data_IF_023232313906
#
_entry.id   IF_023232313906
#
_cell.length_a   1.000
_cell.length_b   1.000
_cell.length_c   1.000
_cell.angle_alpha   90.00
_cell.angle_beta   90.00
_cell.angle_gamma   90.00
#
_symmetry.space_group_name_H-M   'P 1'
#
loop_
_entity.id
_entity.type
_entity.pdbx_description
1 polymer ?
#
# COMPACT_ATOMS: atom_id res chain seq x y z
N UNK A 1 -18.62 11.98 13.39
CA UNK A 1 -19.78 13.12 12.48
C UNK A 1 -19.56 12.00 10.88
N UNK A 2 -18.56 12.35 10.32
CA UNK A 2 -18.94 11.47 8.95
C UNK A 2 -19.36 10.15 9.57
N UNK A 3 -18.66 9.25 9.94
CA UNK A 3 -19.42 7.36 10.31
C UNK A 3 -21.09 7.85 10.33
N UNK A 4 -20.93 8.70 11.37
CA UNK A 4 -22.66 9.25 11.66
C UNK A 4 -23.55 9.52 10.41
N UNK A 5 -23.22 10.16 9.75
CA UNK A 5 -24.05 10.40 8.32
C UNK A 5 -24.10 9.32 7.51
N UNK A 6 -23.09 8.40 6.92
CA UNK A 6 -22.91 7.62 6.25
C UNK A 6 -22.31 6.36 7.12
N UNK A 7 -22.70 5.30 7.60
CA UNK A 7 -22.81 3.80 8.41
C UNK A 7 -21.87 3.12 7.81
N UNK A 8 -22.22 2.82 6.10
CA UNK A 8 -21.37 2.37 5.68
C UNK A 8 -20.55 2.76 4.82
N UNK A 9 -19.24 2.87 5.35
CA UNK A 9 -18.05 3.62 4.93
C UNK A 9 -16.35 2.82 4.86
N UNK A 10 -15.41 2.96 4.06
CA UNK A 10 -14.02 2.56 4.44
C UNK A 10 -13.20 3.61 5.38
N UNK A 11 -12.69 3.47 6.13
CA UNK A 11 -11.63 4.58 6.85
C UNK A 11 -10.28 4.04 6.60
N UNK A 12 -10.06 5.18 6.07
CA UNK A 12 -8.35 4.73 5.49
C UNK A 12 -7.20 6.16 6.89
N UNK A 13 -6.37 5.18 7.67
CA UNK A 13 -5.73 5.46 8.38
C UNK A 13 -4.25 4.97 8.26
N UNK A 14 -3.25 5.95 7.61
CA UNK A 14 -2.36 6.11 6.81
C UNK A 14 -1.20 6.18 8.15
N UNK A 15 -0.19 5.36 8.22
CA UNK A 15 0.88 5.48 8.65
C UNK A 15 1.39 5.48 10.17
N UNK A 16 0.06 4.61 10.58
CA UNK A 16 -0.26 3.89 12.01
C UNK A 16 1.01 4.01 12.86
N UNK A 17 1.80 3.87 12.56
CA UNK A 17 3.25 3.81 13.77
C UNK A 17 3.87 5.10 13.93
N UNK A 18 3.47 5.85 13.09
CA UNK A 18 3.58 7.80 13.71
C UNK A 18 2.18 8.17 14.84
N UNK A 19 0.94 7.25 14.49
CA UNK A 19 -0.15 7.51 15.58
C UNK A 19 0.57 7.70 17.19
N UNK A 20 0.10 8.45 17.63
CA UNK A 20 -0.13 8.83 19.25
C UNK A 20 -0.60 7.79 20.24
N UNK A 21 0.03 7.18 21.14
CA UNK A 21 -0.52 6.40 21.58
C UNK A 21 -2.42 6.19 22.12
N UNK A 22 -2.48 7.68 22.31
CA UNK A 22 -4.18 7.92 22.59
C UNK A 22 -4.77 7.26 21.62
N UNK A 23 -4.22 7.71 20.47
CA UNK A 23 -5.10 7.72 18.78
C UNK A 23 -5.47 5.81 18.98
N UNK A 24 -4.23 5.04 19.42
CA UNK A 24 -4.45 3.88 19.25
C UNK A 24 -4.96 3.11 20.48
N UNK A 25 -5.15 3.88 21.39
CA UNK A 25 -6.54 3.10 22.49
C UNK A 25 -7.95 3.34 21.73
N UNK A 26 -8.02 4.50 21.24
CA UNK A 26 -9.80 5.03 20.68
C UNK A 26 -9.45 3.73 19.69
N UNK A 27 -8.69 3.63 18.90
CA UNK A 27 -8.81 2.68 17.74
C UNK A 27 -8.90 1.23 18.14
N UNK A 28 -8.40 0.25 19.28
CA UNK A 28 -8.80 -0.59 20.41
C UNK A 28 -10.20 -0.85 20.50
N UNK A 29 -10.40 0.66 20.92
CA UNK A 29 -12.07 0.50 21.59
C UNK A 29 -12.95 0.22 20.05
N UNK A 30 -12.97 1.53 18.97
CA UNK A 30 -13.49 1.05 17.79
C UNK A 30 -13.33 -0.50 17.03
N UNK A 31 -12.30 -1.11 16.81
CA UNK A 31 -12.26 -2.63 16.38
C UNK A 31 -12.64 -4.06 17.40
N UNK A 32 -12.58 -3.34 18.80
CA UNK A 32 -12.96 -4.31 19.93
C UNK A 32 -14.99 -4.52 20.02
N UNK A 33 -15.18 -3.25 20.28
CA UNK A 33 -16.85 -2.65 20.29
C UNK A 33 -17.87 -2.46 19.11
N UNK A 34 -16.73 -2.53 18.16
CA UNK A 34 -17.19 -1.77 16.49
C UNK A 34 -18.29 -0.23 17.21
N UNK A 35 -17.84 0.32 18.61
CA UNK A 35 -18.39 1.40 19.11
C UNK A 35 -17.79 2.53 19.18
N UNK A 36 -17.62 3.89 18.90
CA UNK A 36 -16.97 4.55 19.96
C UNK A 36 -18.19 5.69 20.72
N UNK A 37 -17.73 5.73 22.04
CA UNK A 37 -18.51 7.16 22.76
C UNK A 37 -17.41 8.01 22.81
N UNK A 38 -18.19 9.16 22.30
CA UNK A 38 -17.66 10.45 22.39
C UNK A 38 -17.33 11.29 23.47
N UNK A 39 -16.65 12.90 24.13
CA UNK A 39 -16.96 12.99 25.23
C UNK A 39 -18.07 14.18 25.18
N UNK A 40 -19.36 14.19 25.11
CA UNK A 40 -20.27 14.53 25.05
C UNK A 40 -21.74 13.33 25.13
N UNK A 41 -21.36 11.97 24.84
CA UNK A 41 -21.91 10.70 25.65
C UNK A 41 -22.55 10.41 24.36
N UNK A 42 -21.82 10.56 22.98
CA UNK A 42 -22.64 10.37 21.85
C UNK A 42 -22.19 9.25 21.31
N UNK A 43 -22.80 7.90 21.70
CA UNK A 43 -22.11 6.37 21.04
C UNK A 43 -22.53 6.50 19.02
N UNK A 44 -20.88 6.52 18.51
CA UNK A 44 -21.56 5.77 16.94
C UNK A 44 -20.84 4.29 16.86
N UNK A 45 -21.91 4.17 16.19
CA UNK A 45 -21.73 2.20 15.40
C UNK A 45 -20.58 2.38 14.24
N UNK A 46 -19.79 1.58 14.35
CA UNK A 46 -18.63 1.12 13.58
C UNK A 46 -19.05 -0.19 13.00
N UNK A 47 -19.90 -0.59 13.21
CA UNK A 47 -20.54 -2.33 12.78
C UNK A 47 -20.20 -2.74 11.25
N UNK A 48 -20.46 -1.49 10.23
CA UNK A 48 -20.49 -1.42 8.95
C UNK A 48 -19.47 -1.07 7.79
N UNK A 49 -18.49 -0.69 8.51
CA UNK A 49 -17.39 0.66 8.99
C UNK A 49 -15.73 -0.79 8.44
N UNK A 50 -15.57 -0.25 7.05
CA UNK A 50 -14.04 -1.21 6.74
C UNK A 50 -12.84 -0.20 6.98
N UNK A 51 -11.99 -0.68 8.30
CA UNK A 51 -11.00 0.00 8.61
C UNK A 51 -9.79 -0.48 7.72
N UNK A 52 -9.34 0.28 6.89
CA UNK A 52 -8.14 0.06 5.95
C UNK A 52 -6.89 0.67 7.58
N UNK A 53 -5.99 0.23 7.41
CA UNK A 53 -4.57 0.46 8.30
C UNK A 53 -3.21 0.57 6.89
N UNK A 54 -2.77 1.67 7.24
CA UNK A 54 -1.25 1.51 6.04
C UNK A 54 -0.39 1.75 7.32
N UNK A 55 1.24 0.92 7.03
CA UNK A 55 2.25 1.17 7.97
C UNK A 55 3.63 0.80 7.13
N UNK A 56 4.61 1.86 7.24
CA UNK A 56 5.76 1.86 6.46
C UNK A 56 6.64 0.64 7.12
N UNK A 57 6.15 0.14 7.83
CA UNK A 57 7.48 -1.02 9.00
C UNK A 57 7.61 -2.40 7.87
N UNK A 58 9.13 -2.61 8.01
CA UNK A 58 9.93 -3.17 7.52
C UNK A 58 9.74 -3.38 5.80
N UNK A 59 9.58 -2.21 5.14
CA UNK A 59 9.67 -1.87 3.88
C UNK A 59 10.86 -2.06 3.42
N UNK A 60 11.77 -1.92 4.31
CA UNK A 60 12.99 -1.90 3.54
C UNK A 60 13.19 -4.11 3.32
N UNK A 61 12.85 -4.22 4.25
CA UNK A 61 13.13 -5.99 3.94
C UNK A 61 12.95 -6.19 2.32
N UNK A 62 11.49 -5.62 2.17
CA UNK A 62 10.87 -5.86 0.84
C UNK A 62 12.34 -4.81 -0.82
N UNK A 63 13.04 -4.16 0.00
CA UNK A 63 13.68 -3.77 -1.38
C UNK A 63 15.18 -4.27 -1.33
N UNK A 64 15.97 -5.05 -0.33
CA UNK A 64 17.11 -5.42 -0.32
C UNK A 64 17.87 -6.22 -0.94
N UNK A 65 16.72 -7.30 -1.43
CA UNK A 65 17.59 -8.56 -2.30
C UNK A 65 16.96 -8.33 -3.81
N UNK A 66 16.41 -7.76 -4.02
CA UNK A 66 15.92 -7.33 -5.67
C UNK A 66 17.44 -6.54 -6.27
N UNK A 67 17.94 -5.25 -5.13
CA UNK A 67 19.21 -5.48 -5.87
C UNK A 67 20.52 -6.18 -6.36
N UNK A 68 20.32 -6.87 -5.38
CA UNK A 68 21.71 -8.32 -5.81
C UNK A 68 21.21 -8.57 -7.03
N UNK A 69 20.18 -8.65 -7.97
CA UNK A 69 20.16 -9.20 -8.80
C UNK A 69 19.85 -8.23 -10.62
N UNK A 70 20.69 -7.47 -10.56
CA UNK A 70 20.99 -6.50 -11.43
C UNK A 70 21.20 -7.56 -12.97
N UNK A 71 21.07 -8.78 -12.76
CA UNK A 71 21.66 -9.45 -14.11
C UNK A 71 20.34 -10.67 -14.29
N UNK A 72 19.16 -10.32 -13.58
CA UNK A 72 17.73 -11.19 -14.12
C UNK A 72 17.01 -11.15 -15.28
N UNK A 73 17.59 -10.45 -16.68
CA UNK A 73 17.34 -10.42 -17.68
C UNK A 73 18.21 -12.25 -18.62
N UNK A 74 18.54 -12.80 -17.97
CA UNK A 74 18.70 -14.14 -18.95
C UNK A 74 17.93 -15.39 -18.48
N UNK A 75 17.16 -15.48 -17.90
CA UNK A 75 16.72 -16.99 -17.30
C UNK A 75 14.88 -17.20 -16.97
N UNK A 76 14.08 -16.59 -18.13
CA UNK A 76 13.09 -16.96 -18.05
C UNK A 76 12.58 -18.35 -18.18
N UNK A 77 12.49 -19.11 -17.10
CA UNK A 77 12.00 -20.60 -17.22
C UNK A 77 11.93 -21.42 -16.05
N UNK A 78 12.89 -21.35 -14.96
CA UNK A 78 12.59 -21.73 -14.18
C UNK A 78 12.40 -21.07 -12.51
N UNK A 79 12.00 -19.61 -12.63
CA UNK A 79 11.70 -19.05 -11.22
C UNK A 79 11.00 -18.74 -10.42
N UNK A 80 9.49 -19.13 -11.01
CA UNK A 80 8.28 -18.98 -9.96
C UNK A 80 8.31 -19.88 -8.55
N UNK A 81 8.99 -20.81 -8.65
CA UNK A 81 8.97 -21.32 -7.19
C UNK A 81 10.27 -20.04 -6.56
N UNK A 82 11.62 -19.79 -6.45
CA UNK A 82 12.41 -19.09 -6.20
C UNK A 82 12.11 -17.73 -5.60
N UNK A 83 11.42 -17.19 -6.63
CA UNK A 83 10.90 -15.96 -6.33
C UNK A 83 9.70 -16.05 -4.86
N UNK A 84 8.85 -17.25 -5.35
CA UNK A 84 7.89 -16.81 -4.11
C UNK A 84 8.45 -17.56 -2.51
N UNK A 85 9.93 -18.25 -2.57
CA UNK A 85 10.17 -18.48 -1.73
C UNK A 85 10.92 -17.33 -1.72
N UNK A 86 11.44 -16.28 -1.78
CA UNK A 86 12.15 -15.46 -1.77
C UNK A 86 11.35 -14.66 -0.59
N UNK A 87 9.75 -13.75 -1.60
CA UNK A 87 8.96 -12.97 -1.02
C UNK A 87 8.00 -13.56 0.52
N UNK A 88 8.22 -14.78 0.65
CA UNK A 88 7.77 -15.51 2.08
C UNK A 88 8.52 -15.53 2.99
N UNK A 89 9.87 -15.52 2.63
CA UNK A 89 10.91 -15.57 3.74
C UNK A 89 10.85 -14.02 3.86
N UNK A 90 11.20 -12.53 3.26
CA UNK A 90 10.66 -11.14 3.13
C UNK A 90 9.67 -10.89 3.95
N UNK A 91 8.28 -11.66 3.59
CA UNK A 91 7.33 -10.72 4.64
C UNK A 91 7.24 -11.38 6.18
N UNK A 92 8.10 -12.78 5.95
CA UNK A 92 8.33 -12.90 7.36
C UNK A 92 9.03 -11.99 7.84
N UNK A 93 10.46 -11.43 7.78
CA UNK A 93 10.74 -10.29 8.16
C UNK A 93 10.32 -8.97 8.49
N UNK A 94 9.14 -8.92 7.28
CA UNK A 94 8.32 -7.75 7.68
C UNK A 94 7.33 -8.09 9.10
N UNK A 95 6.85 -8.77 8.95
CA UNK A 95 6.21 -9.24 9.94
C UNK A 95 6.49 -9.27 11.40
N UNK A 96 7.75 -9.92 11.65
CA UNK A 96 8.19 -10.20 12.80
C UNK A 96 8.88 -8.08 13.32
N UNK A 97 9.05 -7.56 12.24
CA UNK A 97 9.26 -6.10 13.11
C UNK A 97 8.24 -5.50 13.02
N UNK A 98 6.67 -5.86 12.37
CA UNK A 98 5.58 -5.28 12.61
C UNK A 98 5.05 -5.36 14.10
N UNK A 99 5.38 -6.78 14.56
CA UNK A 99 4.80 -7.42 15.94
C UNK A 99 5.56 -6.50 17.22
N UNK A 100 7.25 -6.56 16.68
CA UNK A 100 8.18 -5.64 17.84
C UNK A 100 7.42 -4.14 17.92
N UNK A 101 7.04 -3.05 16.90
CA UNK A 101 6.82 -1.99 16.77
C UNK A 101 5.32 -1.72 17.18
N UNK A 102 4.77 -2.58 16.78
CA UNK A 102 2.51 -2.57 17.00
C UNK A 102 2.81 -3.40 18.50
N UNK A 103 1.91 -3.20 19.01
CA UNK A 103 1.46 -3.48 19.86
C UNK A 103 0.59 -4.73 19.86
N UNK A 104 0.76 -5.79 20.49
CA UNK A 104 -0.05 -7.07 19.99
C UNK A 104 -1.60 -7.11 20.35
N UNK A 105 -2.01 -6.15 21.19
CA UNK A 105 -3.26 -6.06 21.21
C UNK A 105 -4.26 -5.23 20.10
N UNK A 106 -3.39 -4.55 19.44
CA UNK A 106 -3.84 -4.01 18.04
C UNK A 106 -3.94 -5.28 16.79
N UNK A 107 -2.94 -5.63 16.70
CA UNK A 107 -2.35 -6.71 15.74
C UNK A 107 -3.39 -7.86 16.08
N UNK A 108 -3.76 -8.45 17.47
CA UNK A 108 -5.06 -9.37 17.53
C UNK A 108 -6.36 -9.17 17.01
N UNK A 109 -6.58 -7.62 16.88
CA UNK A 109 -7.78 -6.97 16.47
C UNK A 109 -8.29 -6.98 14.94
N UNK A 110 -7.09 -7.17 14.10
CA UNK A 110 -6.97 -7.29 12.45
C UNK A 110 -7.60 -8.49 12.02
N UNK A 111 -8.25 -8.56 11.39
CA UNK A 111 -8.51 -9.47 10.64
C UNK A 111 -8.01 -10.16 9.53
N UNK A 112 -6.86 -9.59 9.00
CA UNK A 112 -6.05 -9.84 8.00
C UNK A 112 -4.88 -9.15 7.96
N UNK A 113 -3.53 -9.45 7.83
CA UNK A 113 -2.71 -8.54 6.98
C UNK A 113 -2.00 -8.68 6.54
N UNK A 114 -2.05 -7.46 4.72
CA UNK A 114 -1.41 -7.77 4.54
C UNK A 114 -0.05 -7.14 3.96
N UNK A 115 0.62 -8.11 3.43
CA UNK A 115 1.96 -7.72 2.96
C UNK A 115 1.87 -7.75 1.32
N UNK A 116 2.57 -6.33 0.70
CA UNK A 116 2.70 -5.72 -0.38
C UNK A 116 3.98 -6.40 -1.57
N UNK A 117 3.86 -7.19 -2.45
CA UNK A 117 5.23 -7.38 -2.82
C UNK A 117 5.90 -6.01 -3.63
N UNK A 118 6.74 -6.30 -3.96
CA UNK A 118 7.70 -4.97 -4.26
C UNK A 118 6.95 -4.88 -5.79
N UNK A 119 7.02 -3.95 -6.47
CA UNK A 119 6.27 -3.38 -7.80
C UNK A 119 7.68 -3.93 -8.71
N UNK A 120 7.06 -4.89 -9.71
CA UNK A 120 7.99 -5.03 -11.21
C UNK A 120 7.63 -4.33 -12.12
N UNK A 121 9.07 -4.46 -12.96
CA UNK A 121 8.82 -3.45 -14.31
C UNK A 121 6.87 -3.75 -15.31
N UNK A 122 6.90 -4.75 -15.31
CA UNK A 122 5.85 -4.82 -15.80
C UNK A 122 4.04 -4.08 -15.05
N UNK A 123 4.11 -3.78 -13.84
CA UNK A 123 3.57 -3.40 -12.76
C UNK A 123 3.50 -1.88 -13.29
N UNK A 124 4.97 -1.51 -12.90
CA UNK A 124 5.05 -0.11 -13.03
C UNK A 124 4.93 0.59 -14.74
N UNK A 125 4.89 -0.13 -15.67
CA UNK A 125 4.51 0.24 -17.30
C UNK A 125 3.61 0.64 -16.85
N UNK A 126 1.91 -0.21 -16.34
CA UNK A 126 0.71 0.24 -15.81
C UNK A 126 0.43 1.21 -14.92
N UNK A 127 1.34 1.30 -14.38
CA UNK A 127 0.95 2.49 -13.28
C UNK A 127 1.14 3.69 -13.69
N UNK A 128 2.15 3.72 -14.69
CA UNK A 128 2.49 5.46 -15.53
C UNK A 128 1.83 5.15 -16.82
N UNK A 129 1.16 4.23 -17.35
CA UNK A 129 -0.51 4.32 -18.36
C UNK A 129 -1.35 4.78 -17.74
N UNK A 130 -1.63 4.63 -16.67
CA UNK A 130 -2.91 5.09 -15.57
C UNK A 130 -3.05 6.37 -14.93
N UNK A 131 -1.51 6.59 -15.11
CA UNK A 131 -1.18 8.18 -15.26
C UNK A 131 -1.38 9.34 -16.35
N UNK A 132 -1.15 8.75 -17.06
CA UNK A 132 -0.87 8.96 -18.45
C UNK A 132 -2.90 9.25 -18.79
N UNK A 133 -3.73 8.11 -18.36
CA UNK A 133 -5.14 8.56 -18.30
C UNK A 133 -5.69 10.18 -18.17
N UNK A 134 -4.73 10.60 -17.09
CA UNK A 134 -5.63 11.82 -16.57
C UNK A 134 -5.28 12.92 -17.59
N UNK A 135 -3.64 12.63 -17.96
CA UNK A 135 -3.46 13.71 -19.09
C UNK A 135 -4.16 13.63 -20.53
N UNK A 136 -4.14 12.18 -20.94
CA UNK A 136 -5.18 11.91 -22.34
C UNK A 136 -6.49 12.58 -22.27
N UNK A 137 -7.23 12.17 -21.31
CA UNK A 137 -8.52 12.63 -20.94
C UNK A 137 -8.66 14.49 -20.82
N UNK A 138 -7.39 14.96 -20.06
CA UNK A 138 -7.19 16.54 -21.25
C UNK A 138 -7.02 17.09 -22.19
N UNK A 139 -6.75 16.48 -22.88
CA UNK A 139 -6.08 16.59 -24.11
C UNK A 139 -7.33 16.27 -24.89
N UNK A 140 -8.16 15.22 -24.78
CA UNK A 140 -8.94 14.84 -25.55
C UNK A 140 -10.32 15.95 -25.19
N UNK A 141 -10.19 16.85 -23.93
CA UNK A 141 -11.24 18.04 -23.90
C UNK A 141 -10.73 19.40 -25.37
N UNK A 142 -9.28 19.11 -25.37
CA UNK A 142 -9.04 20.43 -26.42
C UNK A 142 -9.27 19.47 -28.06
N UNK A 143 -10.03 18.36 -28.02
CA UNK A 143 -9.75 18.01 -29.04
C UNK A 143 -8.15 17.12 -29.69
N UNK A 144 -7.68 16.83 -29.13
CA UNK A 144 -6.04 16.33 -29.25
C UNK A 144 -5.89 14.74 -28.91
N UNK A 145 -5.97 14.37 -29.82
CA UNK A 145 -5.61 12.25 -29.03
C UNK A 145 -3.73 12.32 -28.98
N UNK A 146 -3.72 12.00 -27.90
CA UNK A 146 -2.02 11.34 -27.90
C UNK A 146 -2.48 9.47 -27.54
N UNK A 147 -1.52 9.27 -28.10
CA UNK A 147 -1.25 7.47 -28.10
C UNK A 147 0.78 7.39 -27.56
N UNK A 148 0.77 6.95 -26.63
CA UNK A 148 2.02 6.26 -25.93
C UNK A 148 2.49 4.97 -26.41
N UNK A 149 3.27 5.00 -26.91
CA UNK A 149 3.88 3.80 -26.99
C UNK A 149 4.41 2.87 -26.21
N UNK A 150 4.96 1.99 -25.70
CA UNK A 150 5.36 1.45 -24.90
C UNK A 150 6.97 0.86 -24.69
N UNK A 151 7.92 1.34 -25.96
CA UNK A 151 8.75 1.64 -25.77
C UNK A 151 8.99 3.42 -25.08
N UNK A 152 7.85 4.31 -25.40
CA UNK A 152 8.46 5.35 -25.17
C UNK A 152 8.13 5.26 -23.35
N UNK A 153 7.03 4.62 -23.08
CA UNK A 153 6.81 4.11 -21.19
C UNK A 153 8.17 3.67 -20.30
N UNK A 154 8.61 2.58 -21.51
CA UNK A 154 10.36 1.96 -21.07
C UNK A 154 10.92 3.13 -21.04
N UNK A 155 11.13 4.27 -21.70
CA UNK A 155 12.27 5.28 -21.43
C UNK A 155 11.89 6.23 -20.06
N UNK A 156 10.29 6.43 -19.81
CA UNK A 156 9.78 7.35 -18.65
C UNK A 156 10.22 6.84 -17.26
N UNK A 157 10.32 5.14 -17.08
CA UNK A 157 10.28 4.74 -16.44
C UNK A 157 11.79 4.51 -15.71
N UNK A 158 12.79 4.27 -16.98
CA UNK A 158 14.50 4.38 -16.60
C UNK A 158 14.84 5.60 -16.21
N UNK A 159 13.95 6.94 -16.74
CA UNK A 159 14.48 8.31 -15.83
C UNK A 159 13.67 8.57 -14.88
N UNK A 160 12.61 7.74 -14.41
CA UNK A 160 11.63 8.38 -13.47
C UNK A 160 11.92 7.12 -12.19
N UNK A 161 12.35 5.84 -12.01
CA UNK A 161 12.04 5.19 -11.21
C UNK A 161 13.29 5.42 -10.02
N UNK A 162 12.83 5.27 -9.13
CA UNK A 162 13.74 5.06 -7.89
C UNK A 162 13.15 4.09 -7.11
N UNK A 163 13.93 2.70 -6.78
CA UNK A 163 13.38 2.12 -5.62
C UNK A 163 12.83 2.09 -4.48
N UNK A 164 13.47 3.28 -4.14
CA UNK A 164 13.49 3.54 -2.66
C UNK A 164 11.73 4.09 -2.07
N UNK A 165 11.30 5.02 -3.26
CA UNK A 165 10.24 5.72 -3.67
C UNK A 165 8.79 5.15 -4.50
N UNK A 166 9.32 4.18 -4.74
CA UNK A 166 8.54 3.20 -6.08
C UNK A 166 8.02 4.40 -7.15
N UNK A 167 6.90 3.36 -7.09
CA UNK A 167 6.70 4.53 -8.76
C UNK A 167 5.90 6.51 -8.71
N UNK A 168 6.24 6.53 -7.10
CA UNK A 168 5.55 8.26 -6.68
C UNK A 168 6.20 9.18 -7.43
N UNK A 169 7.67 8.61 -7.97
CA UNK A 169 8.46 10.12 -8.84
C UNK A 169 8.00 9.85 -10.37
N UNK A 170 7.15 9.31 -11.09
CA UNK A 170 6.25 8.97 -12.29
C UNK A 170 5.63 10.15 -12.69
N UNK A 171 5.24 11.46 -11.55
CA UNK A 171 4.02 11.88 -12.07
C UNK A 171 4.50 13.23 -12.56
#
# INVERSE_FOLDING_TARGET
EAVRRNPYNVILLDEIEKAHSKVLNILLQVLDDGRLTDSHGRTVDFTNVVVIMTSNIGAEHLLFENELSPRANKKIKIENDQAKSNFAHQRELVLQQLRHTIRPELLNRLDDIIVFEPLGRAQLRQIVLLQFDSVVKRLNESQMTMNVSVEALDVILEESYDPQYGARPVK
#
